data_IF_683629946596
#
_entry.id   IF_683629946596
#
_cell.length_a   1.000
_cell.length_b   1.000
_cell.length_c   1.000
_cell.angle_alpha   90.00
_cell.angle_beta   90.00
_cell.angle_gamma   90.00
#
_symmetry.space_group_name_H-M   'P 1'
#
loop_
_entity.id
_entity.type
_entity.pdbx_description
1 polymer ?
#
# COMPACT_ATOMS: atom_id res chain seq x y z
N UNK A 1 -15.49 -5.26 16.77
CA UNK A 1 -15.37 -4.03 15.70
C UNK A 1 -15.02 -4.29 14.24
N UNK A 2 -15.64 -3.53 13.44
CA UNK A 2 -15.21 -3.90 11.85
C UNK A 2 -14.05 -3.36 11.67
N UNK A 3 -13.41 -4.53 11.22
CA UNK A 3 -12.58 -3.81 10.40
C UNK A 3 -12.39 -2.85 9.43
N UNK A 4 -12.02 -2.07 9.07
CA UNK A 4 -11.97 -1.46 8.22
C UNK A 4 -10.62 -1.70 7.26
N UNK A 5 -11.57 -1.85 6.07
CA UNK A 5 -10.13 -2.54 4.82
C UNK A 5 -9.64 -1.55 4.31
N UNK A 6 -8.01 -0.95 4.37
CA UNK A 6 -7.83 0.43 4.01
C UNK A 6 -7.27 0.13 2.63
N UNK A 7 -7.42 1.96 1.74
CA UNK A 7 -7.88 1.70 0.15
C UNK A 7 -6.50 1.67 0.00
N UNK A 8 -6.22 1.54 -1.21
CA UNK A 8 -4.97 1.57 -1.95
C UNK A 8 -4.96 3.87 -2.14
N UNK A 9 -3.91 3.96 -1.50
CA UNK A 9 -3.40 5.56 -1.91
C UNK A 9 -3.42 6.14 -3.03
N UNK A 10 -3.48 5.55 -4.25
CA UNK A 10 -3.29 5.69 -6.04
C UNK A 10 -4.84 5.38 -6.36
N UNK A 11 -5.35 4.44 -6.46
CA UNK A 11 -6.22 4.31 -7.04
C UNK A 11 -7.93 4.11 -6.13
N UNK A 12 -7.87 3.91 -4.89
CA UNK A 12 -9.04 3.71 -3.21
C UNK A 12 -9.41 2.64 -3.94
N UNK A 13 -8.72 1.69 -4.67
CA UNK A 13 -9.50 0.07 -4.33
C UNK A 13 -9.22 -0.57 -2.94
N UNK A 14 -10.22 -1.36 -2.55
CA UNK A 14 -9.53 -1.74 -1.28
C UNK A 14 -9.21 -2.72 -1.50
N UNK A 15 -8.29 -2.78 -0.31
CA UNK A 15 -7.24 -3.74 -0.57
C UNK A 15 -7.66 -5.15 0.63
N UNK A 16 -6.61 -5.71 1.15
CA UNK A 16 -7.09 -7.03 2.31
C UNK A 16 -6.25 -6.46 3.48
N UNK A 17 -5.51 -5.46 3.49
CA UNK A 17 -4.87 -4.84 4.86
C UNK A 17 -5.90 -4.15 5.48
N UNK A 18 -5.85 -3.78 6.85
CA UNK A 18 -6.93 -3.42 7.75
C UNK A 18 -6.41 -2.59 8.88
N UNK A 19 -7.32 -1.00 8.83
CA UNK A 19 -6.57 -0.40 9.67
C UNK A 19 -5.58 -0.66 11.33
N UNK A 20 -5.90 -2.02 11.58
CA UNK A 20 -5.38 -2.94 12.67
C UNK A 20 -3.85 -3.52 12.55
N UNK A 21 -3.64 -3.50 11.28
CA UNK A 21 -2.49 -4.42 10.84
C UNK A 21 -1.22 -3.65 11.12
N UNK A 22 -0.43 -4.24 11.95
CA UNK A 22 0.62 -2.77 11.92
C UNK A 22 1.59 -3.16 10.55
N UNK A 23 2.17 -1.56 10.45
CA UNK A 23 2.75 -1.66 8.81
C UNK A 23 3.82 -2.59 8.77
N UNK A 24 4.82 -3.15 9.62
CA UNK A 24 5.83 -4.12 9.62
C UNK A 24 4.94 -5.84 9.10
N UNK A 25 3.96 -5.47 9.14
CA UNK A 25 2.98 -6.65 8.80
C UNK A 25 2.24 -6.68 7.37
N UNK A 26 2.09 -5.27 6.96
CA UNK A 26 1.16 -5.01 5.67
C UNK A 26 1.99 -5.12 4.82
N UNK A 27 1.65 -6.09 3.60
CA UNK A 27 2.31 -5.89 2.52
C UNK A 27 1.98 -4.99 1.73
N UNK A 28 2.54 -4.58 0.73
CA UNK A 28 2.45 -3.88 -0.36
C UNK A 28 2.10 -2.18 -0.21
N UNK A 29 2.86 -1.64 1.62
CA UNK A 29 2.83 -0.86 2.39
C UNK A 29 4.04 0.31 1.67
N UNK A 30 4.32 1.41 1.56
CA UNK A 30 5.19 1.92 1.59
C UNK A 30 4.97 3.42 2.54
N UNK A 31 6.18 3.44 3.18
CA UNK A 31 6.07 4.31 4.22
C UNK A 31 5.46 5.97 4.12
N UNK A 32 6.18 6.29 2.94
CA UNK A 32 6.11 7.64 2.73
C UNK A 32 4.29 7.77 1.89
N UNK A 33 3.57 6.58 1.22
CA UNK A 33 2.54 6.53 0.73
C UNK A 33 0.98 5.53 0.85
N UNK A 34 1.48 4.96 2.02
CA UNK A 34 0.58 4.33 2.61
C UNK A 34 0.04 2.61 1.83
N UNK A 35 -1.14 2.64 2.58
CA UNK A 35 -1.11 1.14 1.63
C UNK A 35 -1.30 1.22 0.15
N UNK A 36 -0.77 0.06 -0.88
CA UNK A 36 -1.34 0.01 -1.72
C UNK A 36 -2.27 -1.27 -2.12
N UNK A 37 -2.56 -1.33 -3.49
CA UNK A 37 -3.25 -2.80 -4.17
C UNK A 37 -2.02 -2.82 -5.01
N UNK A 38 -2.03 -4.92 -5.04
CA UNK A 38 -0.95 -5.32 -5.66
C UNK A 38 -0.52 -4.79 -6.88
N UNK A 39 -1.73 -4.41 -7.49
CA UNK A 39 -1.52 -3.55 -9.07
C UNK A 39 -0.21 -2.48 -8.86
N UNK A 40 -0.96 -1.22 -7.67
CA UNK A 40 -0.40 -0.48 -7.78
C UNK A 40 1.11 -0.21 -7.55
N UNK A 41 1.50 -1.52 -6.21
CA UNK A 41 2.84 -1.17 -5.78
C UNK A 41 3.79 -1.97 -6.55
N UNK A 42 3.52 -3.14 -7.85
CA UNK A 42 3.94 -3.71 -9.21
C UNK A 42 4.61 -2.24 -10.23
N UNK A 43 3.48 -1.62 -10.01
CA UNK A 43 4.00 -0.07 -11.09
C UNK A 43 5.29 0.47 -10.58
N UNK A 44 4.83 0.85 -9.10
CA UNK A 44 5.88 1.58 -8.46
C UNK A 44 7.35 0.65 -8.32
N UNK A 45 7.35 -1.09 -7.65
CA UNK A 45 8.24 -0.96 -7.41
C UNK A 45 9.06 -1.49 -8.81
N UNK A 46 8.49 -1.78 -9.86
CA UNK A 46 9.03 -2.01 -11.35
C UNK A 46 9.36 -0.71 -12.18
N UNK A 47 9.67 0.23 -11.37
CA UNK A 47 9.75 1.53 -11.78
C UNK A 47 10.75 2.47 -10.92
N UNK A 48 12.04 1.84 -12.00
CA UNK A 48 13.32 2.08 -11.16
C UNK A 48 13.31 3.82 -11.01
N UNK A 49 13.23 4.56 -11.36
CA UNK A 49 13.18 5.94 -11.21
C UNK A 49 12.49 6.09 -10.00
N UNK A 50 11.90 5.64 -9.54
CA UNK A 50 11.08 6.03 -7.49
C UNK A 50 11.86 5.13 -6.68
N UNK A 51 12.92 4.66 -6.44
CA UNK A 51 13.72 4.16 -5.78
C UNK A 51 14.52 5.37 -5.47
N UNK A 52 14.78 6.29 -6.27
CA UNK A 52 15.60 7.96 -5.99
C UNK A 52 14.46 8.63 -4.78
N UNK A 53 13.21 8.43 -4.90
CA UNK A 53 12.37 9.41 -3.98
C UNK A 53 11.47 8.25 -2.16
N UNK A 54 12.22 7.40 -2.31
CA UNK A 54 12.25 6.52 -0.99
C UNK A 54 13.54 6.36 -0.27
#
# INVERSE_FOLDING_TARGET
MATKTECCALCQAETEETEGTPSYERKNFIETAGQLCPECYNVLSTNKEWHNLL
#
